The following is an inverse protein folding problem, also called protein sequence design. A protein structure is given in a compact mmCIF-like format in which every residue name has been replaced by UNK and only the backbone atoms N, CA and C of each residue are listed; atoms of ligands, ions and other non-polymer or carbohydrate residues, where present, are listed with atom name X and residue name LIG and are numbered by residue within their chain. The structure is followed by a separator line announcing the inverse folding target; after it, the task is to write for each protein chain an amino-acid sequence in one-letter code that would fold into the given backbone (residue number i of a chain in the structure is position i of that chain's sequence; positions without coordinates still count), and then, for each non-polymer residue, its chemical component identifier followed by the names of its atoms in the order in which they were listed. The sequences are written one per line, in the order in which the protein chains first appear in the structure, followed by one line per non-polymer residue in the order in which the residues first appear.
data_IF_292020889427
#
_entry.id   IF_292020889427
#
_cell.length_a   1.000
_cell.length_b   1.000
_cell.length_c   1.000
_cell.angle_alpha   90.00
_cell.angle_beta   90.00
_cell.angle_gamma   90.00
#
_symmetry.space_group_name_H-M   'P 1'
#
loop_
_entity.id
_entity.type
_entity.pdbx_description
1 polymer ?
#
# COMPACT_ATOMS: atom_id res chain seq x y z
N UNK A 1 -20.33 7.68 -8.61
CA UNK A 1 -18.51 7.68 -8.97
C UNK A 1 -18.71 6.21 -8.65
N UNK A 2 -17.28 5.51 -9.73
CA UNK A 2 -16.84 4.26 -9.67
C UNK A 2 -16.28 4.17 -8.00
N UNK A 3 -16.66 2.96 -7.87
CA UNK A 3 -15.98 1.99 -6.72
C UNK A 3 -14.17 2.11 -6.57
N UNK A 4 -13.64 2.52 -5.89
CA UNK A 4 -12.10 2.62 -5.70
C UNK A 4 -11.84 0.71 -5.63
N UNK A 5 -10.66 0.39 -6.30
CA UNK A 5 -10.07 -0.90 -5.78
C UNK A 5 -9.28 -0.71 -4.74
N UNK A 6 -9.80 -1.40 -3.68
CA UNK A 6 -8.62 -1.56 -1.77
C UNK A 6 -7.91 -2.56 -2.55
N UNK A 7 -6.52 -1.97 -2.15
CA UNK A 7 -5.25 -2.45 -2.21
C UNK A 7 -4.18 -2.48 -0.83
N UNK A 8 -4.25 -3.53 -0.36
CA UNK A 8 -3.16 -3.98 0.84
C UNK A 8 -1.65 -4.45 0.00
N UNK A 9 -0.90 -3.89 0.65
CA UNK A 9 0.30 -4.17 0.33
C UNK A 9 1.06 -4.91 1.44
N UNK A 10 1.62 -6.08 1.02
CA UNK A 10 2.69 -6.82 1.36
C UNK A 10 4.04 -6.96 1.18
N UNK A 11 4.93 -6.24 2.37
CA UNK A 11 5.83 -6.36 2.06
C UNK A 11 6.71 -4.77 1.72
N UNK A 12 7.14 -4.11 2.13
CA UNK A 12 7.61 -2.73 1.99
C UNK A 12 9.34 -2.72 1.92
N UNK A 13 9.67 -3.34 1.16
CA UNK A 13 11.15 -3.46 0.25
C UNK A 13 10.37 -2.76 -1.16
N UNK A 14 12.35 -2.67 -2.16
CA UNK A 14 11.70 -1.19 -2.64
C UNK A 14 10.76 -1.14 -3.70
N UNK A 15 10.02 -2.73 -4.05
CA UNK A 15 9.08 -3.32 -4.87
C UNK A 15 7.79 -2.58 -4.56
N UNK A 16 7.51 -3.32 -2.98
CA UNK A 16 6.30 -2.95 -2.42
C UNK A 16 6.45 -1.20 -1.91
N UNK A 17 6.97 -0.66 -1.52
CA UNK A 17 7.04 1.12 -1.52
C UNK A 17 6.55 1.70 -3.03
N UNK A 18 7.64 1.02 -4.04
CA UNK A 18 7.19 1.81 -5.49
C UNK A 18 5.43 1.25 -5.78
N UNK A 19 5.14 0.44 -5.59
CA UNK A 19 3.57 -0.19 -5.93
C UNK A 19 2.73 0.81 -4.99
N UNK A 20 3.01 0.55 -3.33
CA UNK A 20 2.53 1.69 -2.76
C UNK A 20 2.27 3.06 -3.42
N UNK A 21 3.27 3.51 -3.55
CA UNK A 21 3.34 5.14 -4.53
C UNK A 21 2.46 5.09 -5.78
N UNK A 22 2.52 4.05 -6.29
CA UNK A 22 1.98 4.21 -7.77
C UNK A 22 0.21 4.35 -7.18
N UNK A 23 0.04 2.94 -6.72
CA UNK A 23 -1.50 2.92 -6.25
C UNK A 23 -1.89 4.46 -5.77
N UNK A 24 -1.38 4.84 -4.87
CA UNK A 24 -1.72 6.51 -4.31
C UNK A 24 -1.93 7.43 -5.38
N UNK A 25 -1.60 7.33 -6.53
CA UNK A 25 -1.26 8.30 -7.51
C UNK A 25 -2.35 8.02 -8.41
N UNK A 26 -3.19 6.64 -8.40
CA UNK A 26 -4.12 6.61 -9.82
C UNK A 26 -5.05 6.78 -9.25
N UNK A 27 -6.28 7.60 -9.42
CA UNK A 27 -7.76 7.95 -8.94
C UNK A 27 -8.65 6.72 -8.92
N UNK A 28 -8.41 5.27 -9.43
CA UNK A 28 -9.27 4.22 -9.43
C UNK A 28 -8.63 3.35 -8.32
N UNK A 29 -8.03 3.37 -7.43
CA UNK A 29 -7.24 3.16 -6.34
C UNK A 29 -7.23 3.43 -5.09
N UNK A 30 -7.17 2.91 -3.53
CA UNK A 30 -7.42 3.45 -2.66
C UNK A 30 -6.38 1.94 -1.89
N UNK A 31 -4.77 2.96 -1.22
CA UNK A 31 -4.36 1.88 -0.86
C UNK A 31 -4.29 2.12 1.13
N UNK A 32 -5.25 0.78 1.86
CA UNK A 32 -6.03 0.94 2.47
C UNK A 32 -5.39 -0.20 4.30
N UNK A 33 -3.96 -0.38 3.59
CA UNK A 33 -2.66 -0.75 4.30
C UNK A 33 -1.40 -1.41 4.05
N UNK A 34 -0.71 -1.76 4.81
CA UNK A 34 0.33 -2.19 4.89
C UNK A 34 1.06 -3.58 5.63
N UNK A 35 1.17 -4.52 5.09
CA UNK A 35 1.94 -5.63 5.99
C UNK A 35 3.19 -5.63 5.70
N UNK A 36 4.19 -6.16 7.01
CA UNK A 36 5.35 -6.44 6.74
C UNK A 36 6.10 -7.46 8.42
N UNK A 37 6.14 -8.33 7.63
CA UNK A 37 7.17 -9.59 8.67
C UNK A 37 7.60 -9.21 9.40
N UNK A 38 8.99 -8.14 8.41
CA UNK A 38 10.49 -8.05 8.75
C UNK A 38 10.30 -6.62 9.98
N UNK A 39 9.40 -5.59 9.23
CA UNK A 39 9.17 -4.68 9.82
C UNK A 39 8.16 -3.82 10.34
N UNK A 40 7.15 -5.14 11.02
CA UNK A 40 5.89 -4.54 11.57
C UNK A 40 5.15 -3.14 12.04
N UNK A 41 6.61 -2.32 12.74
CA UNK A 41 5.87 -0.95 13.42
C UNK A 41 6.12 -0.40 12.29
N UNK A 42 6.81 -0.19 11.36
CA UNK A 42 6.59 0.51 10.26
C UNK A 42 5.31 0.62 9.39
N UNK A 43 5.06 -1.16 9.33
CA UNK A 43 3.79 -0.79 8.21
C UNK A 43 2.43 -0.42 9.49
N UNK A 44 2.85 -0.17 10.61
CA UNK A 44 1.66 0.34 11.50
C UNK A 44 1.31 1.50 11.48
N UNK A 45 2.51 2.42 11.33
CA UNK A 45 2.82 3.94 11.00
C UNK A 45 2.31 4.35 10.22
N UNK A 46 2.31 3.74 8.98
CA UNK A 46 1.75 4.38 7.76
C UNK A 46 0.13 4.56 6.93
#
# INVERSE_FOLDING_TARGET
MSKKIRILVVGLGGMGSTHANAYSNISDYEVIGFVDSKQPEQAQNL
#
